data_IF_333807169316
#
_entry.id   IF_333807169316
#
_cell.length_a   1.000
_cell.length_b   1.000
_cell.length_c   1.000
_cell.angle_alpha   90.00
_cell.angle_beta   90.00
_cell.angle_gamma   90.00
#
_symmetry.space_group_name_H-M   'P 1'
#
loop_
_entity.id
_entity.type
_entity.pdbx_description
1 polymer ?
#
# COMPACT_ATOMS: atom_id res chain seq x y z
N UNK A 1 19.35 12.49 0.85
CA UNK A 1 17.97 13.06 0.08
C UNK A 1 17.74 14.65 0.43
N UNK A 2 17.81 15.56 0.15
CA UNK A 2 17.41 16.74 0.26
C UNK A 2 15.77 16.42 0.53
N UNK A 3 15.15 16.93 1.84
CA UNK A 3 13.78 17.15 2.63
C UNK A 3 13.02 17.89 1.52
N UNK A 4 13.38 18.99 0.73
CA UNK A 4 13.28 19.93 0.19
C UNK A 4 12.45 19.58 -1.54
N UNK A 5 13.03 18.51 -1.85
CA UNK A 5 12.19 17.49 -2.73
C UNK A 5 11.35 16.74 -2.75
N UNK A 6 11.17 16.24 -1.45
CA UNK A 6 10.21 15.41 -1.28
C UNK A 6 9.11 16.27 -1.18
N UNK A 7 9.24 17.01 -0.33
CA UNK A 7 8.44 18.48 0.13
C UNK A 7 7.57 19.11 -1.05
N UNK A 8 8.42 19.44 -2.36
CA UNK A 8 7.54 19.89 -3.48
C UNK A 8 7.04 18.75 -4.27
N UNK A 9 7.37 17.49 -4.57
CA UNK A 9 6.81 16.39 -4.84
C UNK A 9 5.61 16.59 -4.22
N UNK A 10 5.47 16.52 -3.23
CA UNK A 10 4.88 15.61 -2.06
C UNK A 10 3.29 16.64 -2.48
N UNK A 11 3.67 18.08 -2.91
CA UNK A 11 2.82 19.04 -2.80
C UNK A 11 1.94 19.38 -3.95
N UNK A 12 2.91 18.80 -5.06
CA UNK A 12 2.44 18.48 -6.28
C UNK A 12 1.74 18.00 -6.86
N UNK A 13 1.67 16.37 -6.72
CA UNK A 13 0.65 15.46 -6.22
C UNK A 13 -0.26 15.66 -5.86
N UNK A 14 -0.46 15.85 -4.77
CA UNK A 14 -0.75 16.07 -3.45
C UNK A 14 -1.34 14.91 -2.34
N UNK A 15 0.05 14.50 -2.70
CA UNK A 15 0.38 13.37 -1.37
C UNK A 15 0.51 13.72 0.01
N UNK A 16 -0.30 12.78 0.63
CA UNK A 16 -0.88 13.18 2.00
C UNK A 16 0.31 12.26 3.23
N UNK A 17 0.66 11.09 2.55
CA UNK A 17 1.34 10.64 3.50
C UNK A 17 2.01 9.45 2.21
N UNK A 18 3.21 9.46 2.28
CA UNK A 18 4.16 8.63 2.17
C UNK A 18 5.23 7.69 2.68
N UNK A 19 5.10 6.12 2.80
CA UNK A 19 5.92 5.26 3.30
C UNK A 19 6.56 4.46 2.72
N UNK A 20 7.89 4.47 3.14
CA UNK A 20 8.56 2.96 2.58
C UNK A 20 8.04 1.47 3.11
N UNK A 21 7.46 0.25 2.73
CA UNK A 21 7.66 -0.59 3.34
C UNK A 21 7.81 -1.71 2.80
N UNK A 22 7.53 -3.17 2.77
CA UNK A 22 8.31 -3.91 2.10
C UNK A 22 8.97 -4.89 2.87
N UNK A 23 9.42 -5.86 2.00
CA UNK A 23 10.24 -7.17 3.37
C UNK A 23 11.41 -7.27 3.45
N UNK A 24 12.21 -5.80 2.96
CA UNK A 24 13.36 -5.39 3.29
C UNK A 24 13.72 -5.07 5.48
N UNK A 25 12.57 -5.64 5.78
CA UNK A 25 12.62 -5.36 7.47
C UNK A 25 12.68 -6.98 7.83
N UNK A 26 13.08 -8.06 6.93
CA UNK A 26 13.40 -9.27 7.93
C UNK A 26 14.72 -10.03 7.09
N UNK A 27 15.66 -9.09 6.40
CA UNK A 27 17.10 -9.52 6.02
C UNK A 27 17.41 -10.04 5.24
N UNK A 28 16.93 -9.69 4.10
CA UNK A 28 17.79 -10.67 2.55
C UNK A 28 17.59 -9.51 1.37
N UNK A 29 18.77 -8.54 2.03
CA UNK A 29 19.24 -7.67 1.54
C UNK A 29 20.00 -8.10 0.17
N UNK A 30 18.99 -8.85 -1.69
CA UNK A 30 19.87 -8.28 -2.34
C UNK A 30 20.17 -6.93 -2.79
N UNK A 31 21.73 -6.74 -3.54
CA UNK A 31 21.86 -5.13 -4.02
C UNK A 31 21.46 -4.42 -5.00
N UNK A 32 20.22 -4.98 -5.38
CA UNK A 32 19.30 -4.54 -6.31
C UNK A 32 17.78 -4.60 -5.49
N UNK A 33 17.52 -4.46 -4.29
CA UNK A 33 16.55 -4.70 -3.77
C UNK A 33 15.32 -3.21 -4.25
N UNK A 34 14.20 -3.97 -4.53
CA UNK A 34 13.09 -2.90 -5.01
C UNK A 34 12.46 -2.23 -3.72
N UNK A 35 12.39 -0.91 -3.76
CA UNK A 35 12.50 -0.15 -3.12
C UNK A 35 10.63 0.05 -3.16
N UNK A 36 9.72 -0.49 -2.26
CA UNK A 36 8.23 -0.22 -2.15
C UNK A 36 8.00 0.92 -0.94
N UNK A 37 7.69 1.78 -1.84
CA UNK A 37 7.01 2.82 -1.15
C UNK A 37 5.36 3.11 -1.67
N UNK A 38 4.96 3.48 -0.49
CA UNK A 38 3.27 3.64 -0.66
C UNK A 38 2.90 4.99 -0.31
N UNK A 39 2.36 5.64 -1.45
CA UNK A 39 1.48 6.96 -1.23
C UNK A 39 0.15 7.08 -0.93
N UNK A 40 -0.33 8.17 -0.13
CA UNK A 40 -1.70 8.05 -0.02
C UNK A 40 -1.87 9.13 -0.61
N UNK A 41 -2.86 9.57 -1.31
CA UNK A 41 -2.77 11.16 -2.34
C UNK A 41 -4.45 11.44 -1.87
N UNK A 42 -4.57 12.80 -1.65
CA UNK A 42 -5.68 13.50 -1.42
C UNK A 42 -6.50 13.34 -2.59
N UNK A 43 -6.16 13.00 -4.04
CA UNK A 43 -7.61 12.73 -4.79
C UNK A 43 -7.08 11.64 -5.51
N UNK A 44 -7.72 10.64 -5.13
CA UNK A 44 -7.57 9.11 -5.26
C UNK A 44 -7.48 8.88 -7.06
N UNK A 45 -8.41 9.68 -7.77
CA UNK A 45 -8.25 9.51 -9.04
C UNK A 45 -7.65 10.19 -10.13
N UNK A 46 -6.46 9.62 -9.99
CA UNK A 46 -5.25 10.07 -10.93
C UNK A 46 -5.69 9.35 -12.58
N UNK A 47 -5.43 10.29 -13.48
CA UNK A 47 -5.49 10.05 -15.04
C UNK A 47 -4.41 9.07 -15.15
N UNK A 48 -4.04 8.36 -16.19
CA UNK A 48 -2.72 7.54 -16.47
C UNK A 48 -1.29 8.64 -16.91
N UNK A 49 -1.53 9.35 -17.10
CA UNK A 49 -0.19 10.66 -17.05
C UNK A 49 0.54 11.04 -16.06
N UNK A 50 -0.81 11.37 -14.95
CA UNK A 50 -0.76 11.82 -13.94
C UNK A 50 0.10 10.77 -13.11
N UNK A 51 -0.71 9.32 -12.95
CA UNK A 51 0.21 8.40 -12.68
C UNK A 51 1.74 8.14 -12.87
N UNK A 52 1.79 8.63 -13.93
CA UNK A 52 2.74 8.03 -14.59
C UNK A 52 4.27 9.29 -14.06
N UNK A 53 3.55 10.44 -14.50
CA UNK A 53 4.61 11.76 -13.87
C UNK A 53 4.68 11.03 -12.16
N UNK A 54 4.03 11.23 -11.61
CA UNK A 54 4.11 10.66 -10.36
C UNK A 54 4.90 9.68 -9.86
N UNK A 55 4.78 8.26 -10.84
CA UNK A 55 5.64 7.09 -10.70
C UNK A 55 7.33 7.82 -10.65
N UNK A 56 7.45 8.75 -11.84
CA UNK A 56 8.22 9.14 -12.58
C UNK A 56 9.52 10.41 -11.25
N UNK A 57 8.16 11.35 -10.58
CA UNK A 57 8.96 11.84 -9.66
C UNK A 57 9.55 11.12 -8.40
N UNK A 58 8.92 10.04 -7.87
CA UNK A 58 8.93 9.31 -6.74
C UNK A 58 10.46 8.58 -7.01
N UNK A 59 10.61 8.18 -8.45
CA UNK A 59 11.63 7.24 -8.70
C UNK A 59 12.83 8.43 -8.70
N UNK A 60 12.88 9.69 -9.40
CA UNK A 60 13.67 10.31 -9.19
C UNK A 60 14.28 10.85 -8.01
N UNK A 61 13.52 10.47 -6.56
CA UNK A 61 14.09 11.17 -5.44
C UNK A 61 14.67 9.89 -5.06
N UNK A 62 15.28 8.72 -5.75
CA UNK A 62 15.80 7.50 -5.45
C UNK A 62 16.45 6.91 -6.38
N UNK A 63 17.51 7.80 -6.84
CA UNK A 63 18.36 7.64 -7.76
C UNK A 63 19.18 6.17 -7.51
N UNK A 64 19.17 5.24 -8.24
CA UNK A 64 19.96 3.59 -8.79
C UNK A 64 19.54 2.59 -7.97
N UNK A 65 17.87 2.79 -7.30
CA UNK A 65 16.70 1.65 -6.90
C UNK A 65 16.12 1.95 -7.54
N UNK A 66 15.25 0.76 -7.79
CA UNK A 66 14.11 0.51 -8.71
C UNK A 66 13.28 0.63 -7.53
N UNK A 67 11.92 1.44 -7.84
CA UNK A 67 10.92 1.95 -6.86
C UNK A 67 9.67 1.14 -6.85
N UNK A 68 8.86 0.41 -6.23
CA UNK A 68 8.01 0.02 -7.02
C UNK A 68 6.71 0.69 -5.85
N UNK A 69 5.49 1.83 -6.63
CA UNK A 69 4.73 2.71 -6.19
C UNK A 69 3.19 2.11 -5.86
N UNK A 70 2.82 1.76 -4.87
CA UNK A 70 1.56 1.16 -4.53
C UNK A 70 0.43 2.67 -4.10
N UNK A 71 -0.08 2.58 -4.67
CA UNK A 71 -1.61 3.60 -4.36
C UNK A 71 -2.69 3.37 -3.13
N UNK A 72 -2.18 3.82 -1.86
CA UNK A 72 -2.68 3.77 -0.34
C UNK A 72 -4.49 3.94 -0.75
N UNK A 73 -4.78 4.88 -2.07
CA UNK A 73 -6.42 4.71 -2.08
C UNK A 73 -7.14 3.96 -2.71
N UNK A 74 -6.31 3.14 -3.36
CA UNK A 74 -6.95 1.79 -3.83
C UNK A 74 -6.88 0.27 -3.47
N UNK A 75 -5.54 0.27 -2.58
CA UNK A 75 -5.20 -0.45 -2.17
C UNK A 75 -6.01 -1.83 -1.14
N UNK A 76 -6.27 -3.02 -1.65
CA UNK A 76 -6.90 -3.83 -0.89
C UNK A 76 -7.12 -4.38 0.18
N UNK A 77 -7.96 -4.46 1.31
CA UNK A 77 -7.35 -4.86 2.70
C UNK A 77 -6.54 -5.37 3.02
N UNK A 78 -5.96 -6.25 2.38
CA UNK A 78 -4.97 -8.06 2.71
C UNK A 78 -3.54 -6.43 3.14
N UNK A 79 -3.48 -5.82 1.19
CA UNK A 79 -2.11 -5.51 0.87
C UNK A 79 -2.30 -3.96 1.96
N UNK A 80 -3.61 -3.29 2.39
CA UNK A 80 -3.54 -1.67 3.03
C UNK A 80 -2.71 -2.50 4.29
N UNK A 81 -2.69 -3.40 4.71
CA UNK A 81 -2.65 -4.10 6.16
C UNK A 81 -1.57 -4.43 5.95
N UNK A 82 -0.68 -5.09 5.00
CA UNK A 82 0.55 -5.80 4.76
C UNK A 82 1.39 -3.88 5.12
N UNK A 83 0.99 -3.44 4.13
CA UNK A 83 1.67 -1.80 4.32
C UNK A 83 1.84 -1.76 5.71
N UNK A 84 0.74 -1.40 6.38
CA UNK A 84 0.98 -1.04 7.82
C UNK A 84 1.23 -1.13 8.71
N UNK A 85 1.79 -2.75 8.62
CA UNK A 85 2.37 -3.70 9.26
C UNK A 85 4.05 -3.19 9.72
N UNK A 86 4.57 -3.16 8.52
CA UNK A 86 6.04 -3.04 8.12
C UNK A 86 6.14 -1.89 7.68
N UNK A 87 6.05 -0.66 8.15
CA UNK A 87 6.18 0.63 7.30
C UNK A 87 7.28 1.09 7.98
N UNK A 88 8.16 2.49 7.51
CA UNK A 88 8.03 3.99 8.03
C UNK A 88 8.47 4.99 7.29
N UNK A 89 7.91 5.51 8.11
CA UNK A 89 6.97 7.45 7.44
C UNK A 89 8.72 8.10 6.94
N UNK A 90 8.08 8.06 5.59
CA UNK A 90 8.93 9.13 4.91
C UNK A 90 8.34 10.36 4.54
N UNK A 91 6.81 10.96 4.24
CA UNK A 91 6.56 11.88 4.17
C UNK A 91 5.03 12.54 4.65
N UNK A 92 5.06 13.15 5.41
CA UNK A 92 3.23 13.37 6.32
C UNK A 92 3.50 13.33 7.59
N UNK A 93 2.39 13.86 8.72
CA UNK A 93 2.21 13.15 9.86
C UNK A 93 2.18 11.99 10.60
N UNK A 94 2.63 11.68 11.65
CA UNK A 94 2.50 10.46 12.36
C UNK A 94 0.61 10.48 13.08
N UNK A 95 0.49 11.22 13.66
CA UNK A 95 -0.78 11.26 13.61
C UNK A 95 -1.90 10.72 12.48
N UNK A 96 -1.53 10.89 11.06
CA UNK A 96 -2.34 10.21 9.95
C UNK A 96 -1.89 9.12 9.65
N UNK A 97 -1.15 8.53 10.46
CA UNK A 97 -0.41 7.09 9.77
C UNK A 97 -0.89 6.41 11.13
N UNK A 98 -1.44 6.94 12.07
CA UNK A 98 -2.07 5.94 13.06
C UNK A 98 -3.28 6.14 12.58
N UNK A 99 -4.05 6.89 12.26
CA UNK A 99 -5.50 7.37 11.48
C UNK A 99 -5.10 5.98 10.25
N UNK A 100 -4.54 6.10 9.56
CA UNK A 100 -4.18 5.06 8.64
C UNK A 100 -3.88 3.69 9.10
N UNK A 101 -3.32 3.43 9.86
CA UNK A 101 -3.30 1.94 10.88
C UNK A 101 -4.67 1.12 11.13
N UNK A 102 -5.44 2.42 12.07
CA UNK A 102 -7.03 2.35 12.55
C UNK A 102 -7.80 1.43 11.06
N UNK A 103 -7.58 2.64 10.32
CA UNK A 103 -8.32 2.13 9.30
C UNK A 103 -8.24 0.86 8.71
N UNK A 104 -6.68 0.58 8.54
CA UNK A 104 -6.59 -0.93 7.72
C UNK A 104 -7.24 -1.78 8.45
N UNK A 105 -6.69 -2.03 9.80
CA UNK A 105 -6.80 -3.12 10.57
C UNK A 105 -8.65 -3.24 10.64
N UNK A 106 -9.30 -2.00 10.69
CA UNK A 106 -10.93 -2.27 10.77
C UNK A 106 -11.23 -2.86 9.47
N UNK A 107 -11.03 -2.40 8.25
CA UNK A 107 -11.22 -2.59 7.07
C UNK A 107 -10.49 -4.36 6.88
N UNK A 108 -9.90 -4.51 7.34
CA UNK A 108 -8.95 -5.96 7.32
C UNK A 108 -9.79 -7.21 8.45
N UNK A 109 -10.70 -6.37 9.53
CA UNK A 109 -11.23 -6.88 10.31
C UNK A 109 -12.67 -7.10 9.80
N UNK A 110 -13.52 -5.95 8.90
CA UNK A 110 -15.03 -6.58 8.35
C UNK A 110 -14.74 -7.49 6.98
N UNK A 111 -13.58 -7.43 6.61
CA UNK A 111 -13.42 -8.33 5.10
C UNK A 111 -12.91 -9.83 5.53
N UNK A 112 -12.67 -10.19 6.58
CA UNK A 112 -12.25 -10.97 7.67
C UNK A 112 -13.59 -11.56 7.83
N UNK A 113 -14.17 -11.50 8.48
CA UNK A 113 -15.67 -11.35 8.85
C UNK A 113 -16.64 -11.96 7.79
N UNK A 114 -16.48 -11.14 6.56
CA UNK A 114 -17.42 -11.91 4.97
C UNK A 114 -16.64 -13.41 4.97
N UNK A 115 -16.20 -13.39 4.69
CA UNK A 115 -14.62 -15.10 4.42
C UNK A 115 -15.27 -16.02 5.26
N UNK A 116 -15.41 -15.55 6.87
CA UNK A 116 -15.90 -16.53 7.81
C UNK A 116 -17.36 -16.72 7.69
N UNK A 117 -17.82 -16.51 6.65
CA UNK A 117 -19.20 -16.91 6.52
C UNK A 117 -19.55 -17.57 5.22
N UNK A 118 -18.75 -17.74 4.23
CA UNK A 118 -18.34 -18.54 3.23
C UNK A 118 -18.37 -20.21 3.46
N UNK A 119 -17.88 -20.41 4.92
CA UNK A 119 -17.85 -22.02 4.77
C UNK A 119 -19.06 -23.25 4.82
N UNK A 120 -20.33 -22.45 4.91
CA UNK A 120 -21.46 -22.67 5.16
C UNK A 120 -22.38 -22.94 3.37
N UNK A 121 -21.62 -22.38 2.59
CA UNK A 121 -21.48 -22.55 1.39
C UNK A 121 -21.11 -23.71 -0.21
N UNK A 122 -19.61 -24.00 0.30
CA UNK A 122 -18.77 -24.82 -0.07
C UNK A 122 -19.35 -26.14 0.47
N UNK A 123 -19.72 -26.10 1.73
CA UNK A 123 -20.20 -27.23 2.56
C UNK A 123 -21.29 -28.30 2.05
N UNK A 124 -21.82 -27.40 1.08
CA UNK A 124 -23.18 -27.77 0.45
C UNK A 124 -23.21 -28.36 -0.80
N UNK A 125 -22.38 -27.64 -1.44
CA UNK A 125 -21.80 -28.30 -2.87
C UNK A 125 -20.94 -29.37 -2.89
N UNK A 126 -20.45 -29.86 -1.84
CA UNK A 126 -19.50 -31.24 -1.68
C UNK A 126 -20.19 -32.43 -1.39
N UNK A 127 -21.77 -31.99 -1.11
CA UNK A 127 -22.95 -33.20 -0.99
C UNK A 127 -23.68 -33.49 -2.07
N UNK A 128 -23.34 -32.85 -2.87
CA UNK A 128 -24.32 -33.17 -4.21
C UNK A 128 -23.45 -33.60 -5.33
N UNK A 129 -21.90 -33.69 -5.34
CA UNK A 129 -20.95 -34.35 -6.20
C UNK A 129 -19.88 -35.66 -6.19
N UNK A 130 -20.48 -36.18 -4.97
CA UNK A 130 -20.27 -37.39 -4.67
C UNK A 130 -20.80 -38.53 -4.63
N UNK A 131 -21.53 -38.64 -5.80
CA UNK A 131 -22.77 -39.79 -6.10
C UNK A 131 -22.65 -39.91 -7.71
N UNK A 132 -21.16 -40.17 -8.33
CA UNK A 132 -21.15 -41.20 -9.14
C UNK A 132 -20.64 -42.32 -9.20
#
# INVERSE_FOLDING_TARGET
>A
MGTQRLEEIARTHGILLMLRFGSTVSGHTHPRSDLDIAVLLRRPALSFEELADLTHDVQALFPGQQVDLALINHADPLFLKKITEQCALLYGSSTRLQELKLYAFRRYQDHRRYLAMEPDYLARTLRQTGGV
#
